data_IF_668603406307
#
_entry.id   IF_668603406307
#
_cell.length_a   1.000
_cell.length_b   1.000
_cell.length_c   1.000
_cell.angle_alpha   90.00
_cell.angle_beta   90.00
_cell.angle_gamma   90.00
#
_symmetry.space_group_name_H-M   'P 1'
#
loop_
_entity.id
_entity.type
_entity.pdbx_description
1 polymer ?
#
# COMPACT_ATOMS: atom_id res chain seq x y z
N UNK A 1 -5.09 -83.75 27.21
CA UNK A 1 -4.03 -83.71 26.06
C UNK A 1 -4.57 -82.70 24.84
N UNK A 2 -4.41 -81.70 24.87
CA UNK A 2 -5.43 -80.92 23.55
C UNK A 2 -5.02 -80.73 22.50
N UNK A 3 -6.13 -80.96 21.15
CA UNK A 3 -5.98 -80.83 19.73
C UNK A 3 -6.29 -79.34 19.68
N UNK A 4 -5.16 -79.35 18.22
CA UNK A 4 -5.51 -77.64 17.86
C UNK A 4 -5.79 -78.02 16.37
N UNK A 5 -6.99 -78.05 15.79
CA UNK A 5 -7.42 -77.70 14.55
C UNK A 5 -7.87 -75.93 14.15
N UNK A 6 -7.21 -75.40 12.98
CA UNK A 6 -7.28 -74.52 12.37
C UNK A 6 -8.40 -74.21 11.43
N UNK A 7 -8.80 -73.29 11.83
CA UNK A 7 -9.90 -72.61 10.94
C UNK A 7 -9.29 -71.41 10.16
N UNK A 8 -9.71 -70.71 9.28
CA UNK A 8 -9.32 -70.01 8.49
C UNK A 8 -11.01 -69.05 8.30
N UNK A 9 -10.44 -67.80 8.92
CA UNK A 9 -11.73 -66.81 8.65
C UNK A 9 -11.12 -65.67 7.96
N UNK A 10 -11.66 -65.58 6.74
CA UNK A 10 -11.53 -64.03 5.91
C UNK A 10 -12.09 -62.87 6.39
N UNK A 11 -11.08 -61.82 6.35
CA UNK A 11 -12.02 -60.40 7.54
C UNK A 11 -12.07 -59.51 5.98
N UNK A 12 -12.97 -59.41 5.59
CA UNK A 12 -13.78 -58.12 5.11
C UNK A 12 -12.82 -57.03 5.53
N UNK A 13 -12.17 -55.95 4.89
CA UNK A 13 -12.39 -54.66 5.11
C UNK A 13 -13.19 -54.27 4.37
N UNK A 14 -13.97 -52.97 4.83
CA UNK A 14 -14.67 -52.33 3.84
C UNK A 14 -13.88 -50.37 3.61
N UNK A 15 -13.08 -50.46 3.00
CA UNK A 15 -12.78 -49.10 2.39
C UNK A 15 -13.70 -48.09 2.77
N UNK A 16 -13.12 -47.60 4.20
CA UNK A 16 -13.77 -45.84 4.09
C UNK A 16 -13.11 -44.68 3.65
N UNK A 17 -13.78 -44.45 2.24
CA UNK A 17 -13.47 -42.73 2.24
C UNK A 17 -13.68 -41.96 3.03
N UNK A 18 -13.13 -41.44 3.35
CA UNK A 18 -12.84 -40.54 4.15
C UNK A 18 -12.25 -39.28 3.52
N UNK A 19 -13.95 -38.48 3.47
CA UNK A 19 -13.57 -37.21 3.12
C UNK A 19 -13.21 -36.35 4.28
N UNK A 20 -11.68 -35.59 4.50
CA UNK A 20 -11.61 -35.11 5.29
C UNK A 20 -11.68 -33.57 4.71
N UNK A 21 -13.09 -33.25 5.54
CA UNK A 21 -14.00 -31.71 5.47
C UNK A 21 -12.44 -30.74 6.25
N UNK A 22 -12.10 -29.72 5.19
CA UNK A 22 -11.34 -28.82 5.82
C UNK A 22 -12.08 -28.17 6.57
N UNK A 23 -11.25 -28.39 8.22
CA UNK A 23 -12.15 -27.51 9.40
C UNK A 23 -11.15 -26.03 8.88
N UNK A 24 -12.42 -24.99 8.94
CA UNK A 24 -12.15 -23.74 8.24
C UNK A 24 -11.53 -23.38 10.21
N UNK A 25 -10.07 -23.12 10.11
CA UNK A 25 -9.41 -22.60 11.63
C UNK A 25 -10.11 -21.08 11.43
N UNK A 26 -11.07 -20.64 12.25
CA UNK A 26 -11.27 -19.09 12.32
C UNK A 26 -9.77 -18.48 12.90
N UNK A 27 -9.92 -17.63 12.06
CA UNK A 27 -8.58 -16.33 12.19
C UNK A 27 -8.72 -16.30 14.07
N UNK A 28 -8.21 -16.13 14.39
CA UNK A 28 -8.30 -15.85 16.24
C UNK A 28 -8.69 -14.61 16.11
N UNK A 29 -9.73 -13.87 16.78
CA UNK A 29 -10.14 -12.53 17.51
C UNK A 29 -8.57 -12.52 18.64
N UNK A 30 -7.64 -12.18 18.19
CA UNK A 30 -6.43 -12.18 19.13
C UNK A 30 -5.99 -10.30 18.66
N UNK A 31 -6.64 -9.89 18.90
CA UNK A 31 -5.35 -8.56 19.42
C UNK A 31 -4.17 -8.84 20.11
N UNK A 32 -3.73 -9.30 19.03
CA UNK A 32 -2.27 -9.44 19.52
C UNK A 32 -1.84 -8.11 19.92
N UNK A 33 -1.40 -7.67 20.69
CA UNK A 33 -0.79 -6.52 21.50
C UNK A 33 0.94 -6.49 20.53
N UNK A 34 0.43 -5.43 19.19
CA UNK A 34 1.71 -4.99 18.60
C UNK A 34 2.75 -4.52 19.76
N UNK A 35 3.99 -4.97 19.84
CA UNK A 35 5.38 -4.16 20.34
C UNK A 35 5.56 -3.37 19.17
N UNK A 36 4.96 -2.51 19.11
CA UNK A 36 5.30 -1.72 17.18
C UNK A 36 6.56 -0.60 17.63
N UNK A 37 6.62 -0.61 18.44
CA UNK A 37 7.57 0.89 18.89
C UNK A 37 6.58 1.97 18.60
N UNK A 38 5.76 1.97 18.94
CA UNK A 38 4.66 3.40 19.21
C UNK A 38 4.17 3.78 17.46
N UNK A 39 4.55 2.76 16.78
CA UNK A 39 4.29 3.15 15.49
C UNK A 39 2.30 3.06 15.38
N UNK A 40 1.55 2.32 16.16
CA UNK A 40 -0.02 2.69 16.54
C UNK A 40 -0.19 3.73 17.02
N UNK A 41 0.63 4.41 17.64
CA UNK A 41 0.28 5.52 18.10
C UNK A 41 0.04 7.17 17.19
N UNK A 42 1.05 6.37 15.81
CA UNK A 42 0.87 7.10 14.64
C UNK A 42 0.07 7.57 13.59
N UNK A 43 -0.59 6.11 13.57
CA UNK A 43 -1.42 5.68 12.60
C UNK A 43 -3.11 5.01 13.07
N UNK A 44 -3.09 5.02 14.39
CA UNK A 44 -4.12 4.51 14.69
C UNK A 44 -4.69 5.95 15.67
N UNK A 45 -4.35 6.81 15.59
CA UNK A 45 -4.11 7.48 16.92
C UNK A 45 -5.69 9.11 15.99
N UNK A 46 -6.75 9.43 16.99
CA UNK A 46 -8.05 10.03 16.58
C UNK A 46 -7.20 11.69 16.21
N UNK A 47 -6.86 12.16 16.12
CA UNK A 47 -5.74 13.18 16.29
C UNK A 47 -4.76 13.58 15.17
N UNK A 48 -4.43 14.67 14.37
CA UNK A 48 -3.70 15.14 13.11
C UNK A 48 -2.66 15.63 13.65
N UNK A 49 -1.23 14.86 14.03
CA UNK A 49 0.35 15.50 14.16
C UNK A 49 0.58 16.33 13.33
N UNK A 50 1.52 17.18 13.63
CA UNK A 50 1.86 18.38 12.95
C UNK A 50 3.62 18.51 12.46
N UNK A 51 3.95 18.94 11.52
CA UNK A 51 5.01 18.41 10.94
C UNK A 51 5.76 19.73 10.40
N UNK A 52 6.97 20.44 11.35
CA UNK A 52 7.13 21.86 10.88
C UNK A 52 8.52 21.34 10.18
N UNK A 53 8.98 21.44 9.22
CA UNK A 53 9.90 21.27 8.25
C UNK A 53 10.92 22.78 7.93
N UNK A 54 12.05 22.94 7.95
CA UNK A 54 12.35 24.32 8.32
C UNK A 54 13.72 24.27 6.77
N UNK A 55 14.01 24.42 6.34
CA UNK A 55 14.83 24.00 5.00
C UNK A 55 16.23 25.65 5.07
N UNK A 56 17.44 24.88 5.20
CA UNK A 56 18.02 26.11 4.65
C UNK A 56 18.13 26.56 3.18
N UNK A 57 18.12 28.16 2.93
CA UNK A 57 18.32 28.63 1.84
C UNK A 57 18.53 28.18 0.66
N UNK A 58 19.62 27.60 0.85
CA UNK A 58 20.98 26.91 0.09
C UNK A 58 20.58 25.73 -0.79
N UNK A 59 20.08 24.58 0.39
CA UNK A 59 19.73 23.43 0.52
C UNK A 59 17.96 23.46 -0.65
N UNK A 60 17.13 24.58 0.12
CA UNK A 60 16.40 24.84 -1.00
C UNK A 60 16.06 24.68 -2.27
N UNK A 61 16.99 25.80 -2.46
CA UNK A 61 17.43 26.68 -3.74
C UNK A 61 18.06 25.00 -4.76
N UNK A 62 19.06 23.94 -4.19
CA UNK A 62 19.32 23.53 -4.40
C UNK A 62 18.44 22.18 -4.71
N UNK A 63 17.15 21.99 -3.83
CA UNK A 63 16.10 20.60 -4.53
C UNK A 63 15.33 21.73 -5.55
N UNK A 64 15.14 22.46 -5.75
CA UNK A 64 14.76 23.43 -7.17
C UNK A 64 15.50 23.26 -7.87
N UNK A 65 16.53 23.58 -7.93
CA UNK A 65 17.86 23.40 -9.10
C UNK A 65 17.54 21.67 -9.77
N UNK A 66 17.94 20.94 -8.91
CA UNK A 66 17.42 19.87 -9.48
C UNK A 66 15.98 18.85 -9.69
N UNK A 67 14.99 19.45 -9.68
CA UNK A 67 14.06 19.24 -9.73
C UNK A 67 13.84 20.06 -11.42
N UNK A 68 14.42 21.08 -11.56
CA UNK A 68 14.54 21.75 -12.62
C UNK A 68 15.58 21.02 -13.81
N UNK A 69 16.82 20.07 -13.27
CA UNK A 69 17.37 19.39 -14.26
C UNK A 69 17.20 17.93 -14.48
N UNK A 70 16.06 17.24 -13.41
CA UNK A 70 15.28 16.42 -13.76
C UNK A 70 14.11 16.01 -12.72
N UNK A 71 12.94 16.26 -13.59
CA UNK A 71 12.07 16.31 -12.53
C UNK A 71 11.65 15.11 -12.22
N UNK A 72 12.09 13.84 -12.02
CA UNK A 72 12.26 12.31 -11.30
C UNK A 72 13.12 12.67 -10.47
N UNK A 73 13.67 13.22 -9.73
CA UNK A 73 14.85 13.68 -9.32
C UNK A 73 14.66 13.21 -7.71
N UNK A 74 15.22 11.74 -7.51
CA UNK A 74 15.30 11.38 -5.84
C UNK A 74 16.51 11.90 -4.86
N UNK A 75 17.18 13.14 -5.07
CA UNK A 75 17.95 13.89 -4.33
C UNK A 75 17.16 14.28 -3.55
N UNK A 76 18.05 14.31 -1.66
CA UNK A 76 17.67 14.64 -0.40
C UNK A 76 18.42 16.16 -0.64
N UNK A 77 17.87 16.85 -0.38
CA UNK A 77 18.68 18.11 0.97
C UNK A 77 18.45 18.19 2.30
N UNK A 78 19.12 18.57 3.18
CA UNK A 78 19.11 18.78 4.21
C UNK A 78 18.25 20.08 4.69
N UNK A 79 17.38 19.49 6.07
CA UNK A 79 16.33 20.32 6.58
C UNK A 79 16.58 19.58 8.02
N UNK A 80 15.67 20.59 8.94
CA UNK A 80 15.26 20.43 10.29
C UNK A 80 13.46 19.96 10.41
N UNK A 81 13.11 19.21 11.16
CA UNK A 81 12.14 18.56 11.14
C UNK A 81 11.49 18.53 13.05
N UNK A 82 10.13 19.56 12.92
CA UNK A 82 9.43 19.24 14.39
C UNK A 82 8.17 18.64 14.31
N UNK A 83 8.38 17.53 15.07
CA UNK A 83 6.84 16.58 14.92
C UNK A 83 6.33 16.50 16.27
N UNK A 84 4.73 17.10 16.14
CA UNK A 84 4.22 17.65 17.19
C UNK A 84 2.64 16.77 17.20
N UNK A 85 2.35 16.21 18.62
CA UNK A 85 1.20 15.16 18.56
C UNK A 85 0.86 15.50 20.06
N UNK A 86 -0.30 15.04 20.49
CA UNK A 86 -0.77 15.38 21.88
C UNK A 86 -0.05 14.90 22.76
N UNK A 87 1.13 13.57 22.89
CA UNK A 87 2.15 13.02 23.58
C UNK A 87 3.17 13.84 23.71
N UNK A 88 3.67 13.82 22.55
CA UNK A 88 4.97 14.47 21.71
C UNK A 88 5.24 15.59 21.16
N UNK A 89 6.57 15.76 21.43
CA UNK A 89 7.38 16.92 20.59
C UNK A 89 8.63 16.76 20.57
N UNK A 90 8.56 16.14 18.72
CA UNK A 90 10.38 15.76 19.04
C UNK A 90 11.15 16.64 17.74
N UNK A 91 12.13 17.19 18.01
CA UNK A 91 12.76 18.04 16.76
C UNK A 91 13.80 16.82 16.47
N UNK A 92 13.90 16.83 15.28
CA UNK A 92 15.08 16.12 14.42
C UNK A 92 15.95 16.96 13.81
N UNK A 93 17.20 17.08 13.80
CA UNK A 93 17.96 18.12 12.86
C UNK A 93 18.66 17.31 12.20
N UNK A 94 19.24 17.79 10.62
CA UNK A 94 19.68 17.46 9.61
C UNK A 94 19.28 16.04 8.89
N UNK A 95 17.95 16.46 8.90
CA UNK A 95 16.56 14.75 8.35
C UNK A 95 16.94 14.94 7.18
N UNK A 96 16.75 14.13 6.44
CA UNK A 96 16.66 14.55 4.49
C UNK A 96 15.10 14.94 4.21
N UNK A 97 15.05 15.54 3.29
CA UNK A 97 13.82 16.38 2.45
C UNK A 97 14.21 15.75 0.85
N UNK A 98 13.06 15.22 0.47
CA UNK A 98 13.14 15.00 -1.16
C UNK A 98 11.47 15.37 -1.53
N UNK A 99 11.39 15.66 -2.91
CA UNK A 99 10.34 16.00 -3.80
C UNK A 99 9.79 13.97 -4.04
N UNK A 100 8.91 13.70 -4.15
CA UNK A 100 7.70 12.52 -4.34
C UNK A 100 6.90 12.50 -5.36
N UNK A 101 6.29 10.66 -5.84
CA UNK A 101 5.51 11.03 -6.78
C UNK A 101 6.16 10.23 -7.91
N UNK A 102 4.74 10.09 -9.39
CA UNK A 102 5.36 10.41 -10.52
C UNK A 102 4.55 11.25 -11.44
N UNK A 103 3.37 11.11 -11.63
CA UNK A 103 2.11 12.06 -12.26
C UNK A 103 2.27 12.97 -11.19
N UNK A 104 1.91 12.95 -10.23
CA UNK A 104 1.77 13.86 -9.00
C UNK A 104 3.08 14.60 -8.76
N UNK A 105 4.24 14.11 -9.19
CA UNK A 105 5.64 15.59 -8.98
C UNK A 105 5.51 16.67 -9.80
N UNK A 106 5.50 17.75 -8.88
CA UNK A 106 5.38 18.73 -9.08
C UNK A 106 6.73 19.56 -8.22
N UNK A 107 6.99 20.84 -9.25
CA UNK A 107 8.24 21.73 -8.21
C UNK A 107 7.30 22.15 -6.91
N UNK A 108 7.80 22.95 -5.84
CA UNK A 108 7.26 23.13 -4.77
C UNK A 108 6.89 24.81 -4.70
N UNK A 109 8.00 25.34 -5.99
CA UNK A 109 7.71 26.88 -5.44
C UNK A 109 7.59 27.24 -6.97
N UNK A 110 6.77 28.14 -7.78
CA UNK A 110 7.40 29.24 -8.34
C UNK A 110 7.44 28.05 -9.93
N UNK A 111 8.33 29.08 -10.83
CA UNK A 111 8.53 28.39 -11.89
C UNK A 111 9.87 27.88 -12.47
N UNK A 112 10.28 27.05 -13.37
CA UNK A 112 11.60 26.52 -13.63
C UNK A 112 12.60 27.92 -13.80
N UNK A 113 13.44 27.89 -12.98
CA UNK A 113 14.80 28.26 -13.40
C UNK A 113 15.15 29.57 -12.36
N UNK A 114 13.66 29.27 -11.22
CA UNK A 114 13.72 30.38 -10.11
C UNK A 114 14.26 30.35 -8.90
N UNK A 115 15.12 30.87 -8.16
CA UNK A 115 15.29 30.60 -6.82
C UNK A 115 14.25 31.13 -5.98
N UNK A 116 14.67 30.41 -4.93
CA UNK A 116 13.48 31.12 -3.32
C UNK A 116 12.97 32.39 -3.66
N UNK A 117 11.88 32.76 -3.35
CA UNK A 117 11.69 34.04 -2.85
C UNK A 117 10.90 33.93 -1.45
N UNK A 118 10.92 35.35 -0.71
CA UNK A 118 10.21 35.21 0.88
C UNK A 118 8.78 35.61 0.73
N UNK A 119 8.18 35.50 -0.61
CA UNK A 119 6.76 35.47 -0.91
C UNK A 119 6.26 34.53 -2.53
N UNK A 120 7.12 33.52 -1.82
CA UNK A 120 7.24 32.17 -2.74
C UNK A 120 5.85 31.96 -3.14
N UNK A 121 5.94 31.49 -4.24
CA UNK A 121 4.69 31.03 -5.10
C UNK A 121 4.31 29.49 -4.53
N UNK A 122 3.58 29.36 -4.10
CA UNK A 122 3.92 27.56 -3.22
C UNK A 122 3.14 26.89 -4.16
N UNK A 123 3.66 25.46 -4.59
CA UNK A 123 2.68 24.45 -4.87
C UNK A 123 2.63 23.39 -4.06
N UNK A 124 1.41 22.86 -3.95
CA UNK A 124 1.46 21.60 -3.21
C UNK A 124 2.53 20.26 -4.26
N UNK A 125 3.10 19.28 -3.51
CA UNK A 125 4.01 18.68 -3.90
C UNK A 125 3.92 17.30 -2.81
N UNK A 126 4.21 16.56 -3.05
CA UNK A 126 4.60 15.20 -1.89
C UNK A 126 6.03 15.15 -1.91
N UNK A 127 6.24 15.13 -0.42
CA UNK A 127 7.09 15.02 0.34
C UNK A 127 7.08 13.85 0.85
N UNK A 128 8.84 13.08 0.72
CA UNK A 128 9.74 11.93 1.59
C UNK A 128 10.45 12.88 2.78
N UNK A 129 10.31 12.37 3.84
CA UNK A 129 11.00 12.80 4.98
C UNK A 129 11.83 11.27 4.99
N UNK A 130 13.51 11.92 6.04
CA UNK A 130 14.09 10.45 5.48
C UNK A 130 14.77 11.26 7.25
N UNK A 131 14.58 10.56 7.92
CA UNK A 131 15.41 11.54 9.26
C UNK A 131 16.57 11.13 9.55
N UNK A 132 17.13 10.00 9.34
CA UNK A 132 18.46 9.30 9.87
C UNK A 132 18.77 9.30 8.68
N UNK A 133 18.39 10.29 7.48
CA UNK A 133 19.70 10.26 5.94
C UNK A 133 20.63 11.07 6.56
N UNK A 134 21.21 11.79 7.09
CA UNK A 134 22.55 12.19 7.02
C UNK A 134 23.24 12.06 8.33
N UNK A 135 22.27 11.73 9.73
CA UNK A 135 22.59 11.21 10.88
C UNK A 135 21.86 9.61 11.33
N UNK A 136 23.38 8.88 11.69
CA UNK A 136 22.63 7.42 11.66
C UNK A 136 22.46 7.03 13.20
N UNK A 137 21.22 7.47 14.05
CA UNK A 137 21.18 7.50 15.49
C UNK A 137 19.80 7.36 15.97
N UNK A 138 19.45 6.86 16.89
CA UNK A 138 17.92 6.57 17.27
C UNK A 138 17.17 8.02 17.84
N UNK A 139 18.05 8.92 17.83
CA UNK A 139 17.02 9.89 18.33
C UNK A 139 16.59 11.07 17.11
N UNK A 140 16.73 10.63 15.88
CA UNK A 140 16.62 10.35 14.22
C UNK A 140 15.36 9.44 13.76
N UNK A 141 14.26 9.32 14.48
CA UNK A 141 13.27 9.06 14.54
C UNK A 141 11.77 8.94 15.10
N UNK A 142 10.51 9.30 14.42
CA UNK A 142 9.02 9.71 14.78
C UNK A 142 9.15 7.84 15.34
N UNK A 143 8.69 8.18 16.69
CA UNK A 143 8.37 6.48 16.97
C UNK A 143 8.43 5.31 16.21
N UNK A 144 9.80 4.67 15.76
CA UNK A 144 10.28 4.12 15.21
C UNK A 144 10.21 4.16 14.06
N UNK A 145 9.57 5.39 13.21
CA UNK A 145 9.60 5.44 12.06
C UNK A 145 11.30 6.29 11.53
N UNK A 146 11.73 5.81 10.65
CA UNK A 146 12.86 6.47 10.20
C UNK A 146 12.88 7.42 8.70
N UNK A 147 11.52 7.41 8.42
CA UNK A 147 10.94 7.69 7.18
C UNK A 147 9.64 7.41 7.05
N UNK A 148 8.66 9.01 6.33
CA UNK A 148 7.31 8.65 6.26
C UNK A 148 7.14 9.57 4.74
N UNK A 149 6.53 9.60 4.21
CA UNK A 149 5.88 10.19 2.70
C UNK A 149 4.34 10.93 3.27
N UNK A 150 4.75 12.19 2.99
CA UNK A 150 3.94 12.96 3.14
C UNK A 150 3.17 13.46 1.65
N UNK A 151 2.20 12.72 1.78
CA UNK A 151 1.52 13.02 -0.05
C UNK A 151 0.46 14.26 0.23
N UNK A 152 0.09 15.22 -0.39
CA UNK A 152 -1.04 16.34 -0.81
C UNK A 152 -2.40 15.17 -1.50
N UNK A 153 -3.49 15.21 -1.22
CA UNK A 153 -4.55 14.67 -1.83
C UNK A 153 -4.76 15.50 -3.00
N UNK A 154 -3.72 15.12 -4.09
CA UNK A 154 -3.80 15.07 -5.27
C UNK A 154 -4.68 14.56 -5.81
N UNK A 155 -5.98 15.77 -6.94
CA UNK A 155 -7.00 14.83 -7.48
C UNK A 155 -7.84 14.37 -6.45
N UNK A 156 -7.73 13.73 -5.62
CA UNK A 156 -8.51 13.09 -4.26
C UNK A 156 -9.88 14.46 -3.24
N UNK A 157 -10.41 15.42 -4.19
CA UNK A 157 -11.29 16.39 -3.57
C UNK A 157 -11.98 15.56 -2.83
N UNK A 158 -11.92 14.37 -1.75
CA UNK A 158 -12.99 14.02 -0.84
C UNK A 158 -11.71 14.18 0.45
N UNK A 159 -10.60 14.21 -0.28
CA UNK A 159 -9.23 13.84 1.11
C UNK A 159 -9.75 12.62 1.79
N UNK A 160 -9.63 11.37 1.10
CA UNK A 160 -10.17 10.45 1.83
C UNK A 160 -9.95 9.00 0.83
N UNK A 161 -9.31 8.72 -0.06
CA UNK A 161 -9.50 7.70 -1.15
C UNK A 161 -8.49 6.43 -0.68
N UNK A 162 -7.44 7.08 -0.13
CA UNK A 162 -6.19 6.22 -0.27
C UNK A 162 -5.99 6.14 1.51
N UNK A 163 -6.17 6.61 2.35
CA UNK A 163 -6.65 6.74 3.89
C UNK A 163 -7.83 5.62 4.19
N UNK A 164 -9.08 6.02 3.12
CA UNK A 164 -9.84 4.54 2.79
C UNK A 164 -9.72 3.50 2.83
N UNK A 165 -8.64 3.05 1.85
CA UNK A 165 -8.39 1.75 1.47
C UNK A 165 -7.84 1.48 2.35
N UNK A 166 -6.70 1.78 2.92
CA UNK A 166 -5.46 1.82 4.10
C UNK A 166 -6.35 1.47 5.38
N UNK A 167 -7.35 1.87 5.51
CA UNK A 167 -8.12 1.99 6.51
C UNK A 167 -8.67 0.46 6.44
N UNK A 168 -8.84 0.32 5.48
CA UNK A 168 -10.16 -1.01 5.32
C UNK A 168 -9.61 -2.16 4.93
N UNK A 169 -8.09 -1.84 4.56
CA UNK A 169 -6.93 -3.15 4.35
C UNK A 169 -7.10 -3.81 6.08
N UNK A 170 -6.77 -2.67 7.13
CA UNK A 170 -6.51 -3.14 8.42
C UNK A 170 -7.52 -3.82 9.09
N UNK A 171 -9.00 -3.01 8.50
CA UNK A 171 -9.79 -3.67 9.33
C UNK A 171 -10.61 -5.34 8.57
N UNK A 172 -10.13 -5.27 7.51
CA UNK A 172 -9.92 -6.32 7.01
C UNK A 172 -9.09 -7.63 7.02
N UNK A 173 -7.94 -7.42 8.08
CA UNK A 173 -6.91 -8.23 8.48
C UNK A 173 -5.68 -8.34 7.58
N UNK A 174 -5.44 -7.35 6.14
CA UNK A 174 -4.76 -7.09 5.33
C UNK A 174 -3.36 -6.61 6.43
N UNK A 175 -2.74 -7.50 7.15
CA UNK A 175 -1.50 -6.87 8.04
C UNK A 175 -0.50 -5.85 6.95
N UNK A 176 -0.18 -6.75 6.14
CA UNK A 176 0.59 -6.21 5.17
C UNK A 176 0.36 -4.76 4.45
N UNK A 177 -1.01 -4.12 4.48
CA UNK A 177 -0.91 -2.69 4.10
C UNK A 177 -0.06 -1.63 5.16
N UNK A 178 0.35 -0.89 4.52
CA UNK A 178 1.24 0.35 5.51
C UNK A 178 0.12 1.12 6.10
N UNK A 179 0.54 1.70 7.05
CA UNK A 179 -0.70 2.63 8.08
C UNK A 179 -0.18 3.89 6.94
N UNK A 180 -1.32 4.76 6.92
CA UNK A 180 -1.94 6.17 6.30
C UNK A 180 -2.96 6.65 7.64
N UNK A 181 -2.31 7.85 7.75
CA UNK A 181 -3.53 8.94 8.70
C UNK A 181 -3.22 10.03 8.26
N UNK A 182 -3.74 11.27 8.33
CA UNK A 182 -4.20 12.28 8.12
C UNK A 182 -2.49 12.96 8.98
N UNK A 183 -1.93 14.16 8.74
CA UNK A 183 -0.83 15.40 9.61
C UNK A 183 -1.08 16.45 8.73
N UNK A 184 -1.12 17.30 9.41
CA UNK A 184 -0.72 19.41 9.29
C UNK A 184 0.63 19.17 8.64
N UNK A 185 0.98 20.40 7.91
CA UNK A 185 2.66 20.50 7.30
C UNK A 185 2.55 21.89 7.51
N UNK A 186 3.63 22.13 8.16
CA UNK A 186 4.27 23.59 7.63
C UNK A 186 5.65 24.07 6.82
N UNK A 187 5.91 24.53 6.65
CA UNK A 187 7.94 24.73 5.60
C UNK A 187 7.87 26.09 5.65
N UNK A 188 9.13 26.07 6.12
CA UNK A 188 9.70 27.46 6.11
C UNK A 188 11.30 27.49 5.87
N UNK A 189 11.43 28.45 4.38
CA UNK A 189 12.93 28.36 4.24
C UNK A 189 13.90 29.43 4.88
N UNK A 190 15.12 29.07 5.75
CA UNK A 190 15.56 30.46 6.10
C UNK A 190 15.80 31.29 5.17
N UNK A 191 15.28 32.54 6.26
CA UNK A 191 15.38 34.20 5.43
C UNK A 191 13.73 34.63 5.46
N UNK A 192 13.07 33.42 5.83
CA UNK A 192 11.38 33.65 5.24
C UNK A 192 10.90 34.19 7.22
N UNK A 193 10.12 35.29 6.83
CA UNK A 193 9.68 36.04 8.22
C UNK A 193 8.57 35.04 8.72
N UNK A 194 8.06 33.86 8.26
CA UNK A 194 6.91 32.92 8.93
C UNK A 194 7.26 31.90 7.98
N UNK A 195 6.78 30.77 8.75
CA UNK A 195 6.58 29.96 7.76
C UNK A 195 5.17 29.78 7.30
N UNK A 196 5.81 29.09 6.33
CA UNK A 196 4.01 28.96 5.35
C UNK A 196 3.11 27.25 5.60
N UNK A 197 1.71 27.72 5.94
CA UNK A 197 0.86 26.57 6.47
C UNK A 197 0.79 25.93 4.84
N UNK A 198 1.14 24.54 4.53
CA UNK A 198 1.01 23.44 3.35
C UNK A 198 -0.49 22.98 3.64
N UNK A 199 -1.00 22.76 4.63
CA UNK A 199 -2.68 22.50 4.67
C UNK A 199 -2.53 20.78 5.25
N UNK A 200 -3.67 20.06 5.12
CA UNK A 200 -3.60 18.68 5.53
C UNK A 200 -3.05 17.90 4.35
N UNK A 201 -2.04 16.81 4.78
CA UNK A 201 -1.87 16.06 3.98
C UNK A 201 -1.68 14.62 4.39
N UNK A 202 -1.67 12.87 3.53
CA UNK A 202 -1.66 12.13 4.38
C UNK A 202 0.04 11.73 4.20
N UNK A 203 -0.09 11.12 5.99
CA UNK A 203 0.81 10.49 6.45
C UNK A 203 1.21 9.44 6.24
N UNK A 204 1.96 8.64 5.16
CA UNK A 204 1.78 7.22 4.74
C UNK A 204 2.92 6.61 5.47
N UNK A 205 3.19 5.19 6.10
CA UNK A 205 4.26 4.49 6.02
C UNK A 205 5.15 4.19 5.05
N UNK A 206 6.55 4.66 5.19
CA UNK A 206 7.25 4.09 4.36
C UNK A 206 7.55 2.34 4.14
N UNK A 207 7.60 1.88 3.30
CA UNK A 207 7.60 0.07 2.83
C UNK A 207 9.35 0.37 2.64
N UNK A 208 9.54 0.01 4.08
CA UNK A 208 11.35 -0.46 4.01
C UNK A 208 11.80 -1.49 4.93
N UNK A 209 13.04 -1.26 5.02
CA UNK A 209 13.23 -2.51 6.52
C UNK A 209 12.70 -2.17 7.43
N UNK A 210 12.35 -0.98 8.04
CA UNK A 210 11.97 -0.64 9.22
C UNK A 210 10.85 -0.92 9.40
N UNK A 211 10.17 -1.33 8.10
CA UNK A 211 8.39 -1.94 7.67
C UNK A 211 8.52 -3.60 8.32
N UNK A 212 9.15 -4.13 7.51
CA UNK A 212 9.57 -5.39 7.61
C UNK A 212 9.94 -5.73 9.33
N UNK A 213 10.98 -5.23 9.65
CA UNK A 213 11.12 -4.90 11.21
C UNK A 213 9.94 -4.94 11.93
N UNK A 214 8.92 -3.44 12.00
CA UNK A 214 7.80 -3.83 12.70
C UNK A 214 6.79 -4.97 12.53
N UNK A 215 6.84 -5.82 11.54
CA UNK A 215 6.09 -6.61 11.09
C UNK A 215 7.21 -7.89 11.74
N UNK A 216 7.35 -7.88 11.98
CA UNK A 216 8.99 -9.27 11.50
C UNK A 216 8.17 -10.61 12.33
N UNK A 217 7.41 -10.67 13.53
CA UNK A 217 6.96 -11.80 13.98
C UNK A 217 5.34 -12.69 12.80
N UNK A 218 5.17 -11.56 11.71
CA UNK A 218 3.80 -12.24 11.18
C UNK A 218 4.64 -12.67 9.60
N UNK A 219 6.34 -11.46 9.32
CA UNK A 219 6.55 -12.35 8.18
C UNK A 219 8.10 -12.96 8.35
N UNK A 220 7.81 -13.61 9.54
CA UNK A 220 8.89 -14.42 9.93
C UNK A 220 10.46 -14.37 10.21
N UNK A 221 11.12 -13.42 9.10
CA UNK A 221 12.15 -13.24 8.81
C UNK A 221 12.40 -11.83 8.49
N UNK A 222 12.95 -10.89 8.77
CA UNK A 222 13.65 -9.34 8.18
C UNK A 222 14.66 -9.23 7.21
N UNK A 223 15.48 -10.87 7.36
CA UNK A 223 16.44 -10.41 6.52
C UNK A 223 16.47 -10.67 4.77
N UNK A 224 15.40 -11.08 4.56
CA UNK A 224 14.56 -11.36 3.26
C UNK A 224 14.50 -9.94 2.30
N UNK A 225 14.25 -9.98 0.89
CA UNK A 225 14.48 -9.73 -0.29
C UNK A 225 12.98 -9.07 -0.80
N UNK A 226 13.43 -7.24 -0.49
CA UNK A 226 12.16 -5.72 -0.67
C UNK A 226 12.06 -5.99 -2.24
N UNK A 227 11.22 -5.82 -3.15
CA UNK A 227 11.00 -4.92 -4.32
C UNK A 227 10.46 -4.58 -4.00
N UNK A 228 10.06 -3.05 -5.07
CA UNK A 228 9.12 -2.07 -4.93
C UNK A 228 8.81 -2.65 -6.40
N UNK A 229 7.63 -2.85 -7.05
CA UNK A 229 6.79 -3.01 -8.45
C UNK A 229 6.67 -1.63 -9.23
N UNK A 230 6.54 -1.51 -9.98
CA UNK A 230 6.02 -0.40 -11.23
C UNK A 230 5.52 -0.96 -12.29
N UNK A 231 4.92 0.12 -13.13
CA UNK A 231 4.35 -0.60 -14.53
C UNK A 231 5.30 -1.25 -15.11
N UNK A 232 4.50 -2.07 -15.41
CA UNK A 232 5.23 -3.54 -16.43
C UNK A 232 5.44 -4.44 -15.27
N UNK A 233 5.45 -4.74 -14.32
CA UNK A 233 6.14 -5.85 -13.24
C UNK A 233 4.77 -6.63 -13.24
N UNK A 234 4.71 -7.57 -14.12
CA UNK A 234 3.47 -8.41 -14.57
C UNK A 234 3.69 -9.84 -13.92
N UNK A 235 4.84 -9.72 -13.51
CA UNK A 235 5.17 -11.45 -12.89
C UNK A 235 5.26 -12.49 -14.21
N UNK A 236 5.49 -12.33 -15.14
CA UNK A 236 5.09 -13.46 -16.60
C UNK A 236 6.46 -13.30 -17.38
N UNK A 237 7.08 -12.48 -17.27
CA UNK A 237 8.63 -12.19 -17.85
C UNK A 237 9.75 -12.46 -16.87
N UNK A 238 10.83 -13.23 -16.89
CA UNK A 238 12.32 -12.68 -16.65
C UNK A 238 13.55 -11.63 -16.62
N UNK A 239 12.92 -11.34 -18.54
CA UNK A 239 13.61 -10.41 -19.20
C UNK A 239 12.84 -8.77 -18.63
N UNK A 240 12.25 -8.78 -17.73
CA UNK A 240 11.86 -7.53 -17.02
C UNK A 240 13.48 -6.29 -16.54
N UNK A 241 13.30 -4.93 -16.85
CA UNK A 241 13.98 -4.26 -16.01
C UNK A 241 14.44 -4.09 -14.65
N UNK A 242 15.51 -5.22 -14.24
CA UNK A 242 15.55 -4.97 -12.95
C UNK A 242 16.67 -3.75 -12.29
N UNK A 243 16.70 -3.20 -11.08
CA UNK A 243 18.14 -2.67 -11.11
C UNK A 243 18.05 -2.74 -9.19
N UNK A 244 18.89 -1.69 -8.73
CA UNK A 244 18.67 -1.01 -7.41
C UNK A 244 18.77 0.76 -7.60
N UNK A 245 18.58 1.43 -6.49
CA UNK A 245 19.30 2.79 -6.45
C UNK A 245 20.08 2.76 -6.54
N UNK A 246 20.75 3.79 -7.60
CA UNK A 246 22.16 3.76 -7.27
C UNK A 246 22.66 5.58 -7.76
N UNK A 247 21.48 6.28 -7.39
CA UNK A 247 21.85 7.83 -7.68
C UNK A 247 21.51 8.32 -9.13
N UNK A 248 21.52 7.53 -9.89
CA UNK A 248 21.04 8.34 -11.18
C UNK A 248 19.60 8.54 -11.69
N UNK A 249 18.87 8.20 -10.75
CA UNK A 249 17.31 8.64 -10.63
C UNK A 249 16.27 7.15 -11.53
N UNK A 250 17.07 6.69 -11.87
CA UNK A 250 16.49 5.69 -12.99
C UNK A 250 15.19 5.09 -12.27
N UNK A 251 14.28 4.96 -12.84
CA UNK A 251 12.96 3.82 -12.51
C UNK A 251 13.08 2.29 -13.19
N UNK A 252 12.50 1.12 -12.25
CA UNK A 252 13.30 0.20 -12.70
C UNK A 252 11.72 -0.66 -12.34
N UNK A 253 11.16 -1.47 -13.53
CA UNK A 253 10.40 -2.29 -13.46
C UNK A 253 10.12 -3.24 -11.75
N UNK A 254 11.52 -3.73 -11.58
CA UNK A 254 11.50 -4.28 -9.91
C UNK A 254 12.83 -4.09 -9.56
N UNK A 255 12.54 -2.76 -8.94
CA UNK A 255 13.40 -1.91 -8.00
C UNK A 255 13.84 -2.42 -6.69
N UNK A 256 14.75 -3.39 -6.46
CA UNK A 256 15.11 -3.60 -5.47
C UNK A 256 15.54 -2.57 -4.06
N UNK A 257 15.04 -3.47 -2.92
CA UNK A 257 15.30 -1.95 -1.96
C UNK A 257 15.88 -2.68 -0.58
N UNK A 258 16.22 -3.82 -0.83
CA UNK A 258 16.97 -4.28 0.50
C UNK A 258 18.46 -3.92 0.68
N UNK A 259 18.74 -3.21 1.77
CA UNK A 259 20.11 -2.61 1.60
C UNK A 259 21.47 -3.45 1.70
N UNK A 260 21.62 -4.37 2.82
CA UNK A 260 22.39 -4.92 2.70
C UNK A 260 22.53 -6.50 2.01
N UNK A 261 21.66 -6.96 1.15
CA UNK A 261 21.49 -8.17 0.27
C UNK A 261 22.14 -7.73 -1.19
N UNK A 262 22.28 -9.16 -1.25
CA UNK A 262 22.90 -9.26 -3.07
C UNK A 262 22.04 -8.91 -3.92
N UNK A 263 22.11 -8.30 -4.81
CA UNK A 263 21.41 -7.36 -6.01
C UNK A 263 21.18 -8.92 -6.54
N UNK A 264 22.25 -9.63 -7.32
CA UNK A 264 22.18 -10.28 -8.34
C UNK A 264 21.80 -11.82 -7.47
N UNK A 265 22.11 -11.90 -6.39
CA UNK A 265 21.36 -13.28 -5.81
C UNK A 265 19.71 -12.91 -5.94
N UNK A 266 18.98 -11.93 -5.38
CA UNK A 266 17.74 -11.31 -5.12
C UNK A 266 17.27 -11.13 -6.70
N UNK A 267 17.64 -10.94 -7.79
CA UNK A 267 17.61 -10.82 -8.98
C UNK A 267 16.95 -12.07 -9.52
N UNK A 268 18.27 -13.18 -8.84
CA UNK A 268 17.53 -14.62 -9.58
C UNK A 268 16.87 -15.71 -8.71
N UNK A 269 16.37 -15.24 -7.72
CA UNK A 269 15.16 -15.57 -6.63
C UNK A 269 14.28 -15.31 -7.45
N UNK A 270 14.12 -13.52 -7.72
CA UNK A 270 12.37 -13.14 -8.32
C UNK A 270 12.03 -13.73 -9.49
N UNK A 271 13.29 -14.25 -10.27
CA UNK A 271 13.21 -14.75 -11.65
C UNK A 271 12.90 -16.34 -11.65
N UNK A 272 13.42 -16.97 -10.31
CA UNK A 272 13.15 -18.00 -10.31
C UNK A 272 12.08 -18.38 -10.02
N UNK A 273 11.12 -17.58 -8.73
CA UNK A 273 9.31 -17.34 -8.68
C UNK A 273 9.07 -17.56 -9.67
N UNK A 274 9.41 -16.15 -10.96
CA UNK A 274 8.54 -15.99 -11.82
C UNK A 274 8.41 -17.02 -13.28
N UNK A 275 9.41 -17.40 -12.85
CA UNK A 275 9.66 -19.24 -13.66
C UNK A 275 8.15 -20.30 -13.32
N UNK A 276 8.33 -20.24 -11.87
CA UNK A 276 7.57 -21.39 -11.09
C UNK A 276 6.35 -21.09 -11.01
N UNK A 277 5.80 -19.28 -11.44
CA UNK A 277 4.81 -19.31 -11.79
C UNK A 277 4.01 -19.08 -12.75
N UNK A 278 5.14 -19.47 -13.84
CA UNK A 278 4.26 -19.33 -15.05
C UNK A 278 4.68 -20.63 -15.95
N UNK A 279 5.55 -21.31 -15.10
CA UNK A 279 6.00 -22.78 -15.70
C UNK A 279 5.11 -24.00 -15.08
N UNK A 280 4.89 -24.21 -13.63
CA UNK A 280 4.58 -25.36 -13.10
C UNK A 280 3.13 -25.36 -13.64
N UNK A 281 2.74 -27.17 -14.09
CA UNK A 281 1.51 -27.37 -14.13
C UNK A 281 0.71 -27.28 -13.40
N UNK A 282 -0.89 -27.44 -13.22
CA UNK A 282 -1.73 -26.27 -12.53
C UNK A 282 -1.73 -27.17 -10.91
N UNK A 283 -1.30 -28.33 -11.20
CA UNK A 283 -1.28 -29.57 -9.91
C UNK A 283 -0.33 -28.99 -9.23
N UNK A 284 0.73 -29.12 -9.71
CA UNK A 284 2.27 -28.63 -8.85
C UNK A 284 2.17 -27.12 -8.76
N UNK A 285 1.96 -26.26 -9.19
CA UNK A 285 1.44 -24.71 -9.03
C UNK A 285 1.03 -24.95 -7.45
N UNK A 286 -0.53 -25.16 -7.60
CA UNK A 286 -1.31 -25.44 -6.11
C UNK A 286 -0.60 -25.90 -5.50
N UNK A 287 0.14 -27.01 -4.96
CA UNK A 287 0.92 -27.36 -3.44
C UNK A 287 1.81 -26.33 -3.65
N UNK A 288 3.04 -25.78 -4.63
CA UNK A 288 4.08 -25.36 -4.95
C UNK A 288 3.83 -23.66 -3.74
N UNK A 289 2.47 -23.15 -4.63
CA UNK A 289 2.18 -21.58 -4.17
C UNK A 289 1.61 -21.98 -2.79
N UNK A 290 1.01 -22.93 -2.35
CA UNK A 290 0.74 -22.93 -0.63
C UNK A 290 1.60 -22.86 0.15
N UNK A 291 2.59 -23.67 -0.18
CA UNK A 291 4.22 -23.98 0.22
C UNK A 291 4.99 -22.28 0.41
N UNK A 292 4.66 -22.00 -0.30
CA UNK A 292 5.64 -20.87 -0.75
C UNK A 292 4.77 -19.04 -0.03
N UNK A 293 3.56 -19.10 -0.14
CA UNK A 293 2.56 -17.99 -0.49
C UNK A 293 1.39 -18.17 0.72
N UNK A 294 0.76 -17.67 1.45
CA UNK A 294 -0.37 -17.10 2.45
C UNK A 294 -1.01 -17.34 1.55
N UNK A 295 -1.97 -17.86 0.34
CA UNK A 295 -2.88 -17.68 -0.64
C UNK A 295 -4.13 -17.15 0.18
N UNK A 296 -4.88 -17.64 1.50
CA UNK A 296 -5.88 -16.88 1.66
C UNK A 296 -5.51 -15.11 2.50
N UNK A 297 -4.83 -14.97 2.43
CA UNK A 297 -4.00 -13.61 2.95
C UNK A 297 -3.84 -12.86 1.69
N UNK A 298 -3.45 -13.22 0.51
CA UNK A 298 -3.21 -12.81 -0.91
C UNK A 298 -4.30 -12.67 -1.46
N UNK A 299 -5.71 -13.48 -1.67
CA UNK A 299 -7.17 -13.34 -1.86
C UNK A 299 -7.22 -12.27 -1.20
N UNK A 300 -7.83 -12.15 0.21
CA UNK A 300 -8.17 -11.17 1.00
C UNK A 300 -7.63 -9.31 0.69
N UNK A 301 -6.28 -9.90 0.69
CA UNK A 301 -5.79 -8.26 -0.09
C UNK A 301 -6.21 -8.29 -1.75
N UNK A 302 -6.15 -9.13 -2.32
CA UNK A 302 -6.92 -9.15 -3.71
C UNK A 302 -8.88 -8.28 -3.89
N UNK A 303 -9.15 -8.96 -3.11
CA UNK A 303 -10.40 -9.20 -2.35
C UNK A 303 -11.01 -7.52 -1.99
N UNK A 304 -9.67 -6.61 -1.26
CA UNK A 304 -10.17 -5.56 -0.95
C UNK A 304 -9.80 -4.55 -2.44
N UNK A 305 -8.34 -5.11 -2.94
CA UNK A 305 -7.79 -4.21 -3.97
C UNK A 305 -9.11 -3.98 -5.13
N UNK A 306 -9.73 -5.00 -5.28
CA UNK A 306 -11.06 -5.05 -6.75
C UNK A 306 -12.21 -4.37 -6.16
N UNK A 307 -12.25 -4.19 -4.62
CA UNK A 307 -13.60 -3.68 -3.85
C UNK A 307 -13.23 -2.19 -4.06
N UNK A 308 -12.15 -2.05 -3.83
CA UNK A 308 -11.89 -0.12 -3.88
C UNK A 308 -11.82 0.11 -5.13
N UNK A 309 -12.03 -0.41 -6.05
CA UNK A 309 -11.60 -0.50 -7.53
C UNK A 309 -10.52 0.23 -7.59
N UNK A 310 -9.04 -0.56 -7.49
CA UNK A 310 -7.67 -0.27 -7.57
C UNK A 310 -7.08 -0.89 -9.25
N UNK A 311 -7.73 0.17 -10.15
CA UNK A 311 -7.18 -0.25 -11.59
C UNK A 311 -5.76 -0.54 -12.03
N UNK A 312 -5.22 0.30 -11.07
CA UNK A 312 -3.68 0.74 -11.61
C UNK A 312 -2.69 -0.31 -10.88
N UNK A 313 -3.41 -1.53 -10.57
CA UNK A 313 -2.51 -2.43 -10.00
C UNK A 313 -2.04 -3.31 -10.82
N UNK A 314 -1.55 -4.65 -9.97
CA UNK A 314 -0.79 -5.41 -10.61
C UNK A 314 -1.43 -6.09 -11.36
N UNK A 315 -2.51 -6.68 -11.34
CA UNK A 315 -3.66 -7.71 -11.81
C UNK A 315 -3.64 -6.78 -13.24
N UNK A 316 -4.27 -5.58 -13.31
CA UNK A 316 -4.74 -4.45 -14.44
C UNK A 316 -3.60 -4.48 -15.28
N UNK A 317 -2.87 -3.25 -14.61
CA UNK A 317 -2.10 -1.93 -15.19
C UNK A 317 -0.44 -2.23 -14.83
N UNK A 318 -0.02 -3.57 -14.08
CA UNK A 318 1.00 -4.20 -13.43
C UNK A 318 1.89 -3.42 -13.03
N UNK A 319 1.48 -2.34 -11.85
CA UNK A 319 2.07 -1.47 -10.99
C UNK A 319 1.36 -1.47 -9.72
N UNK A 320 2.13 -0.31 -8.89
CA UNK A 320 1.67 -0.32 -7.55
C UNK A 320 2.07 -1.23 -6.42
N UNK A 321 2.42 -1.66 -6.02
CA UNK A 321 2.63 -3.10 -5.17
C UNK A 321 4.10 -3.17 -4.80
N UNK A 322 4.29 -3.82 -4.16
CA UNK A 322 5.81 -4.70 -3.32
C UNK A 322 5.87 -6.31 -3.20
N UNK A 323 6.65 -6.74 -3.26
CA UNK A 323 6.79 -8.26 -2.79
C UNK A 323 7.97 -8.53 -1.42
N UNK A 324 7.60 -8.74 -0.97
CA UNK A 324 8.96 -9.63 0.06
C UNK A 324 8.80 -11.28 0.18
N UNK A 325 10.23 -11.29 0.14
CA UNK A 325 11.03 -13.10 -0.05
C UNK A 325 11.37 -12.59 1.48
N UNK A 326 10.79 -13.91 2.46
CA UNK A 326 11.17 -13.70 4.30
C UNK A 326 12.97 -13.52 4.18
N UNK A 327 13.49 -14.68 2.96
CA UNK A 327 14.33 -15.63 2.91
C UNK A 327 15.24 -15.12 1.89
N UNK A 328 16.69 -15.16 1.95
CA UNK A 328 17.89 -14.76 0.76
C UNK A 328 17.53 -16.07 -0.17
N UNK A 329 17.43 -17.34 0.45
CA UNK A 329 17.57 -18.58 -0.33
C UNK A 329 16.83 -18.53 -1.55
N UNK A 330 17.00 -18.84 -2.43
CA UNK A 330 16.60 -18.91 -3.79
C UNK A 330 15.67 -20.05 -4.32
N UNK A 331 15.67 -20.92 -2.87
CA UNK A 331 14.42 -21.67 -3.19
C UNK A 331 14.04 -21.84 -1.83
N UNK A 332 14.00 -21.77 -1.14
CA UNK A 332 13.49 -21.64 0.27
C UNK A 332 13.17 -20.48 1.09
N UNK A 333 11.60 -20.00 0.70
CA UNK A 333 11.47 -18.36 1.29
C UNK A 333 9.37 -18.43 1.68
N UNK A 334 9.26 -17.74 2.09
CA UNK A 334 7.80 -17.35 1.81
C UNK A 334 7.51 -16.01 1.30
N UNK A 335 6.42 -15.65 0.44
CA UNK A 335 6.50 -14.91 -0.31
C UNK A 335 5.01 -13.79 0.00
N UNK A 336 5.19 -13.09 0.14
CA UNK A 336 4.47 -11.69 0.37
C UNK A 336 4.37 -10.96 -0.98
N UNK A 337 2.75 -10.49 -0.17
CA UNK A 337 2.56 -9.06 -1.58
C UNK A 337 1.76 -8.04 -0.27
N UNK A 338 2.30 -6.78 -1.07
CA UNK A 338 2.47 -5.67 0.13
C UNK A 338 1.41 -4.68 -1.05
N UNK A 339 -0.13 -4.18 -0.73
CA UNK A 339 -0.47 -3.22 -1.42
C UNK A 339 0.45 -1.79 -1.41
N UNK A 340 0.22 -1.04 -2.63
CA UNK A 340 0.55 0.30 -2.68
C UNK A 340 -0.17 0.98 -3.52
N UNK A 341 0.16 2.50 -2.78
CA UNK A 341 -0.79 3.65 -4.28
C UNK A 341 -1.93 3.69 -3.79
N UNK A 342 -2.63 3.84 -3.00
CA UNK A 342 -4.41 3.35 -3.20
C UNK A 342 -4.95 5.06 -3.12
N UNK A 343 -4.46 5.95 -4.45
CA UNK A 343 -5.14 7.02 -4.28
C UNK A 343 -6.01 7.42 -5.22
N UNK A 344 -5.80 6.35 -6.76
CA UNK A 344 -6.56 6.50 -7.53
C UNK A 344 -7.77 5.07 -7.40
N UNK A 345 -8.39 5.42 -6.61
CA UNK A 345 -9.58 4.59 -6.47
C UNK A 345 -11.27 4.84 -5.96
N UNK A 346 -11.84 4.32 -5.27
CA UNK A 346 -13.04 4.67 -5.28
C UNK A 346 -13.90 5.68 -6.30
N UNK A 347 -13.96 4.96 -7.70
CA UNK A 347 -14.86 6.03 -8.61
C UNK A 347 -13.53 6.80 -9.72
N UNK A 348 -12.75 7.02 -9.33
CA UNK A 348 -11.22 7.71 -9.71
C UNK A 348 -10.83 6.39 -10.88
N UNK A 349 -10.49 6.49 -12.13
CA UNK A 349 -10.62 5.12 -13.19
C UNK A 349 -10.25 5.59 -14.00
N UNK A 350 -8.95 5.22 -15.03
CA UNK A 350 -8.65 5.31 -16.51
C UNK A 350 -9.31 4.54 -17.66
N UNK A 351 -8.52 3.21 -17.07
CA UNK A 351 -9.17 2.19 -17.77
C UNK A 351 -10.15 1.39 -18.08
N UNK A 352 -11.05 1.25 -16.83
CA UNK A 352 -12.71 0.84 -17.13
C UNK A 352 -13.51 1.38 -16.14
N UNK A 353 -14.59 0.88 -15.91
CA UNK A 353 -15.51 1.07 -14.73
C UNK A 353 -15.13 0.46 -13.47
N UNK A 354 -14.44 0.88 -12.89
CA UNK A 354 -13.93 0.36 -11.20
C UNK A 354 -15.08 0.05 -10.63
N UNK A 355 -16.20 0.76 -10.66
CA UNK A 355 -17.85 -0.27 -9.86
C UNK A 355 -18.57 -0.70 -10.33
N UNK A 356 -18.06 -1.60 -11.74
CA UNK A 356 -18.98 -2.22 -12.66
C UNK A 356 -18.73 -3.21 -13.01
N UNK A 357 -17.15 -3.12 -13.24
CA UNK A 357 -16.23 -4.24 -13.62
C UNK A 357 -16.39 -5.52 -12.89
N UNK A 358 -16.54 -6.80 -13.50
CA UNK A 358 -16.51 -8.10 -12.96
C UNK A 358 -15.30 -8.05 -11.92
N UNK A 359 -15.30 -8.34 -10.65
CA UNK A 359 -14.32 -8.89 -10.23
C UNK A 359 -13.95 -10.14 -10.16
N UNK A 360 -13.91 -11.56 -10.84
CA UNK A 360 -13.33 -12.23 -11.20
C UNK A 360 -12.55 -12.30 -12.60
N UNK A 361 -12.96 -11.21 -13.34
CA UNK A 361 -12.36 -10.70 -14.40
C UNK A 361 -11.75 -9.13 -14.85
N UNK A 362 -11.31 -9.05 -13.47
CA UNK A 362 -10.81 -7.69 -12.83
C UNK A 362 -9.18 -7.26 -14.12
N UNK A 363 -8.57 -7.91 -13.97
CA UNK A 363 -7.47 -7.72 -14.97
C UNK A 363 -7.42 -8.69 -16.22
N UNK A 364 -5.65 -8.68 -16.38
CA UNK A 364 -5.64 -9.32 -17.57
C UNK A 364 -4.97 -11.22 -17.11
N UNK A 365 -5.63 -12.07 -17.76
CA UNK A 365 -4.98 -13.70 -17.85
C UNK A 365 -3.18 -13.74 -17.84
N UNK A 366 -3.01 -12.90 -18.60
CA UNK A 366 -0.93 -12.91 -19.12
C UNK A 366 -0.49 -11.78 -17.56
N UNK A 367 -1.03 -11.59 -16.99
CA UNK A 367 -0.69 -11.55 -15.39
C UNK A 367 -1.10 -12.82 -14.56
N UNK A 368 0.14 -13.79 -14.06
CA UNK A 368 -0.25 -14.88 -14.14
C UNK A 368 -0.74 -14.97 -12.27
N UNK A 369 -0.30 -14.40 -11.47
CA UNK A 369 -0.42 -14.63 -10.27
C UNK A 369 -1.92 -14.73 -9.87
N UNK A 370 -2.54 -13.85 -10.05
CA UNK A 370 -4.42 -13.73 -9.61
C UNK A 370 -4.82 -14.71 -10.73
N UNK A 371 -4.78 -14.13 -11.75
CA UNK A 371 -5.44 -15.34 -12.72
C UNK A 371 -5.19 -17.03 -12.81
N UNK A 372 -4.31 -17.18 -12.73
CA UNK A 372 -3.58 -18.75 -12.31
C UNK A 372 -4.52 -19.63 -10.76
N UNK A 373 -4.50 -18.33 -9.37
CA UNK A 373 -5.71 -18.67 -8.37
C UNK A 373 -6.40 -18.98 -8.58
N UNK A 374 -7.19 -18.34 -9.60
CA UNK A 374 -8.61 -18.05 -9.12
C UNK A 374 -9.04 -19.22 -10.08
N UNK A 375 -8.38 -20.18 -11.15
CA UNK A 375 -8.49 -21.28 -11.87
C UNK A 375 -9.13 -22.49 -10.43
N UNK A 376 -8.20 -22.31 -9.40
CA UNK A 376 -8.57 -23.68 -8.36
C UNK A 376 -9.70 -23.24 -7.82
N UNK A 377 -10.78 -24.26 -7.37
CA UNK A 377 -12.42 -23.95 -6.72
C UNK A 377 -11.96 -23.24 -5.25
N UNK A 378 -11.01 -24.17 -4.54
CA UNK A 378 -10.89 -23.61 -3.21
C UNK A 378 -10.26 -22.31 -2.95
N UNK A 379 -9.48 -21.94 -3.95
CA UNK A 379 -8.81 -20.32 -4.09
C UNK A 379 -10.14 -19.21 -4.26
N UNK A 380 -10.83 -20.13 -5.63
CA UNK A 380 -12.25 -19.30 -6.16
C UNK A 380 -12.51 -18.61 -5.08
N UNK A 381 -13.34 -19.59 -3.92
CA UNK A 381 -14.18 -19.44 -3.05
C UNK A 381 -13.95 -18.97 -1.75
N UNK A 382 -12.72 -18.85 -1.75
CA UNK A 382 -11.45 -17.82 -0.49
C UNK A 382 -12.14 -16.51 -0.93
N UNK A 383 -11.75 -15.97 -2.36
CA UNK A 383 -11.61 -14.76 -3.27
C UNK A 383 -13.28 -14.50 -2.93
N UNK A 384 -13.64 -15.31 -3.29
CA UNK A 384 -15.65 -15.10 -3.56
C UNK A 384 -15.94 -14.90 -2.29
N UNK A 385 -15.77 -15.61 -0.69
CA UNK A 385 -15.79 -15.27 0.18
C UNK A 385 -15.24 -13.94 0.80
N UNK A 386 -14.38 -13.58 0.59
CA UNK A 386 -13.93 -12.27 1.22
C UNK A 386 -14.63 -10.75 0.46
N UNK A 387 -14.86 -11.35 -1.08
CA UNK A 387 -15.81 -10.14 -1.50
C UNK A 387 -16.79 -9.75 -0.95
N UNK A 388 -17.64 -11.02 -0.88
CA UNK A 388 -19.01 -11.19 -0.08
C UNK A 388 -19.23 -10.74 1.70
N UNK A 389 -18.01 -11.01 1.71
CA UNK A 389 -17.67 -10.30 3.40
C UNK A 389 -17.27 -8.99 3.24
N UNK A 390 -16.57 -8.20 2.88
CA UNK A 390 -16.31 -6.75 2.54
C UNK A 390 -17.59 -6.39 2.22
N UNK A 391 -18.88 -6.84 1.54
CA UNK A 391 -20.10 -6.13 1.41
C UNK A 391 -21.05 -6.10 1.83
N UNK A 392 -21.06 -7.16 3.03
CA UNK A 392 -21.67 -7.68 3.88
C UNK A 392 -22.54 -6.08 5.23
N UNK A 393 -23.70 -5.69 4.97
CA UNK A 393 -24.11 -4.97 5.60
C UNK A 393 -23.49 -4.88 7.05
N UNK A 394 -23.83 -6.00 7.80
CA UNK A 394 -24.11 -6.49 9.01
C UNK A 394 -22.26 -6.95 9.35
N UNK A 395 -21.41 -6.56 8.60
CA UNK A 395 -19.59 -6.33 8.95
C UNK A 395 -19.46 -4.95 8.67
N UNK A 396 -20.25 -4.07 8.57
CA UNK A 396 -19.91 -2.46 8.51
C UNK A 396 -18.20 -2.42 7.89
N UNK A 397 -18.13 -3.21 6.69
CA UNK A 397 -16.91 -2.86 6.26
C UNK A 397 -16.33 -2.06 4.73
N UNK A 398 -16.99 -2.23 3.74
CA UNK A 398 -17.16 -1.13 2.62
C UNK A 398 -18.79 -0.72 2.27
N UNK A 399 -19.89 -1.72 3.03
CA UNK A 399 -20.85 -1.01 3.06
C UNK A 399 -21.62 -0.06 2.99
N UNK A 400 -21.85 0.70 1.77
CA UNK A 400 -22.14 2.72 1.76
C UNK A 400 -22.45 3.20 3.31
N UNK A 401 -23.31 3.07 4.25
CA UNK A 401 -23.61 3.53 5.24
C UNK A 401 -22.29 3.73 6.17
N UNK A 402 -21.71 2.57 6.76
CA UNK A 402 -20.52 2.96 7.27
C UNK A 402 -19.14 2.91 6.39
N UNK A 403 -19.43 3.29 5.10
CA UNK A 403 -18.22 3.92 4.72
C UNK A 403 -18.45 5.12 4.35
N UNK A 404 -19.46 6.01 4.35
CA UNK A 404 -19.79 7.06 3.90
C UNK A 404 -19.91 8.08 5.51
N UNK A 405 -19.73 7.27 6.48
CA UNK A 405 -20.07 7.47 7.78
C UNK A 405 -18.65 7.91 7.79
N UNK A 406 -17.51 6.67 7.91
CA UNK A 406 -16.00 6.82 8.25
C UNK A 406 -15.36 7.61 7.31
N UNK A 407 -15.65 8.39 6.53
CA UNK A 407 -15.16 9.70 5.57
C UNK A 407 -15.75 10.58 6.19
N UNK A 408 -17.22 10.58 6.48
CA UNK A 408 -17.75 12.13 7.60
C UNK A 408 -16.49 12.14 8.80
N UNK A 409 -16.72 11.20 9.28
CA UNK A 409 -15.91 11.41 10.66
C UNK A 409 -14.32 11.88 10.69
N UNK A 410 -13.48 11.51 9.58
CA UNK A 410 -12.61 11.84 9.12
C UNK A 410 -12.66 13.23 8.63
N UNK A 411 -13.56 13.78 7.67
CA UNK A 411 -13.20 15.05 6.90
C UNK A 411 -13.86 16.22 8.18
N UNK A 412 -14.95 16.00 9.44
CA UNK A 412 -15.06 16.30 10.55
C UNK A 412 -13.39 16.82 11.05
N UNK A 413 -12.93 15.91 11.15
CA UNK A 413 -11.36 16.11 11.87
C UNK A 413 -10.81 17.10 11.07
N UNK A 414 -10.60 17.05 9.20
CA UNK A 414 -9.61 17.73 8.51
C UNK A 414 -10.68 19.25 8.04
N UNK A 415 -11.74 19.20 8.14
CA UNK A 415 -12.34 20.03 7.34
C UNK A 415 -11.77 21.53 7.95
N UNK A 416 -11.59 21.92 8.88
CA UNK A 416 -11.04 22.97 9.96
C UNK A 416 -9.53 23.54 9.11
N UNK A 417 -9.08 22.35 8.86
CA UNK A 417 -7.34 22.29 8.20
C UNK A 417 -6.91 22.37 7.18
N UNK A 418 -8.04 22.58 6.46
CA UNK A 418 -7.96 22.55 4.91
C UNK A 418 -7.47 23.73 3.84
N UNK A 419 -7.87 24.56 4.56
CA UNK A 419 -7.59 25.97 4.29
C UNK A 419 -6.10 26.40 4.25
N UNK A 420 -4.54 26.70 3.03
CA UNK A 420 -3.58 27.14 3.45
C UNK A 420 -3.39 27.89 3.11
N UNK A 421 -1.35 28.35 2.81
CA UNK A 421 -1.68 29.55 2.64
C UNK A 421 -0.88 29.22 1.31
N UNK A 422 -0.95 28.13 0.57
CA UNK A 422 -0.43 27.95 -0.56
C UNK A 422 -1.92 28.27 -1.91
N UNK A 423 -2.83 28.27 -1.41
CA UNK A 423 -4.52 28.47 -2.13
C UNK A 423 -4.67 27.62 -2.97
N UNK A 424 -3.88 26.46 -2.88
CA UNK A 424 -4.53 25.07 -3.49
C UNK A 424 -5.30 24.48 -2.81
N UNK A 425 -6.17 23.41 -2.96
CA UNK A 425 -6.89 22.26 -2.89
C UNK A 425 -7.64 22.81 -1.41
N UNK A 426 -8.21 23.80 -1.23
CA UNK A 426 -8.40 24.55 0.28
C UNK A 426 -10.07 23.84 0.05
N UNK A 427 -10.79 22.97 -0.61
CA UNK A 427 -12.54 22.33 -0.59
C UNK A 427 -11.82 20.69 -0.42
N UNK A 428 -13.56 20.47 -0.05
CA UNK A 428 -13.40 19.21 -0.24
C UNK A 428 -14.98 19.34 -0.49
N UNK A 429 -14.80 17.99 -1.62
CA UNK A 429 -15.68 18.54 -2.88
C UNK A 429 -16.08 16.84 -3.19
N UNK A 430 -17.80 16.09 -2.95
CA UNK A 430 -17.89 14.75 -3.28
C UNK A 430 -17.96 14.21 -4.81
N UNK A 431 -16.59 14.36 -5.35
CA UNK A 431 -16.54 13.81 -6.85
C UNK A 431 -14.84 12.80 -7.42
N UNK A 432 -15.20 12.76 -8.62
CA UNK A 432 -13.89 11.87 -8.74
C UNK A 432 -12.92 13.01 -9.29
N UNK A 433 -11.46 12.31 -9.14
CA UNK A 433 -10.43 13.24 -10.55
C UNK A 433 -11.45 13.47 -11.48
N UNK A 434 -10.55 14.36 -11.66
CA UNK A 434 -11.33 15.50 -13.29
C UNK A 434 -10.84 14.35 -14.47
N UNK A 435 -9.87 13.51 -14.58
CA UNK A 435 -9.09 13.06 -15.51
C UNK A 435 -9.90 11.54 -15.25
N UNK A 436 -10.62 11.33 -14.66
CA UNK A 436 -11.17 9.64 -14.36
C UNK A 436 -12.28 9.70 -16.11
N UNK A 437 -12.77 8.14 -15.91
CA UNK A 437 -13.61 8.19 -17.01
C UNK A 437 -15.08 8.17 -16.37
N UNK A 438 -15.25 8.27 -15.04
CA UNK A 438 -16.23 7.99 -14.52
C UNK A 438 -16.79 9.12 -13.84
N UNK A 439 -16.82 10.51 -13.98
CA UNK A 439 -17.04 11.67 -13.67
C UNK A 439 -18.23 11.76 -12.49
N UNK A 440 -19.51 10.99 -13.07
CA UNK A 440 -20.45 10.61 -11.75
C UNK A 440 -20.71 10.08 -10.55
N UNK A 441 -19.53 9.51 -10.29
CA UNK A 441 -19.54 8.49 -9.11
C UNK A 441 -19.27 9.98 -7.94
N UNK A 442 -19.90 9.37 -7.10
CA UNK A 442 -19.98 9.55 -5.35
C UNK A 442 -19.96 8.99 -4.46
N UNK A 443 -18.89 9.53 -3.58
CA UNK A 443 -18.96 9.06 -2.44
C UNK A 443 -20.28 8.95 -1.27
N UNK A 444 -20.12 10.30 -1.37
CA UNK A 444 -20.72 11.21 0.14
C UNK A 444 -22.49 10.85 -0.40
N UNK A 445 -22.64 10.95 -1.28
CA UNK A 445 -24.19 11.06 -1.84
C UNK A 445 -24.42 9.99 -2.10
N UNK A 446 -25.90 9.85 -1.42
CA UNK A 446 -26.83 8.06 -1.77
C UNK A 446 -27.38 8.39 -3.38
N UNK A 447 -27.34 6.96 -3.72
CA UNK A 447 -28.34 6.56 -5.08
C UNK A 447 -27.17 5.77 -6.30
N UNK A 448 -27.64 5.90 -7.38
CA UNK A 448 -27.32 5.52 -8.33
C UNK A 448 -25.78 5.49 -8.62
N UNK A 449 -25.46 6.37 -8.58
CA UNK A 449 -23.91 6.81 -8.70
C UNK A 449 -23.05 6.68 -7.51
N UNK A 450 -23.42 6.31 -6.16
CA UNK A 450 -22.52 6.26 -5.20
C UNK A 450 -21.82 4.34 -5.22
N UNK A 451 -20.73 5.03 -5.24
CA UNK A 451 -19.63 3.98 -5.82
C UNK A 451 -19.95 2.73 -4.83
N UNK A 452 -19.79 3.26 -3.31
CA UNK A 452 -20.44 1.45 -2.75
C UNK A 452 -21.06 1.37 -2.93
N UNK A 453 -22.45 1.62 -3.57
CA UNK A 453 -23.99 1.02 -3.83
C UNK A 453 -23.71 0.26 -4.96
N UNK A 454 -23.10 0.70 -6.13
CA UNK A 454 -22.88 0.39 -7.21
C UNK A 454 -22.00 -0.93 -7.22
N UNK A 455 -20.86 -0.59 -6.48
CA UNK A 455 -19.58 -1.66 -6.28
C UNK A 455 -20.28 -2.81 -5.56
N UNK A 456 -20.79 -2.69 -4.86
CA UNK A 456 -21.83 -3.42 -3.63
C UNK A 456 -22.35 -4.79 -4.34
N UNK A 457 -23.37 -3.92 -5.36
CA UNK A 457 -24.27 -4.75 -6.02
C UNK A 457 -23.54 -5.12 -7.43
N UNK A 458 -22.08 -5.03 -7.64
CA UNK A 458 -21.80 -5.71 -8.29
C UNK A 458 -21.26 -6.89 -8.07
N UNK A 459 -20.59 -6.96 -7.02
CA UNK A 459 -19.98 -7.79 -6.15
C UNK A 459 -21.42 -8.98 -5.68
N UNK A 460 -21.82 -8.43 -5.64
CA UNK A 460 -23.60 -9.28 -5.26
C UNK A 460 -23.57 -10.32 -6.54
N UNK A 461 -24.18 -9.62 -7.56
CA UNK A 461 -25.11 -9.93 -8.70
C UNK A 461 -23.60 -10.96 -9.21
N UNK A 462 -22.09 -11.02 -9.32
CA UNK A 462 -21.36 -11.90 -9.22
C UNK A 462 -20.94 -13.12 -8.72
N UNK A 463 -21.27 -12.79 -7.77
CA UNK A 463 -20.49 -14.05 -6.75
C UNK A 463 -21.92 -14.62 -5.89
N UNK A 464 -22.90 -14.07 -6.22
CA UNK A 464 -24.45 -15.05 -5.84
C UNK A 464 -24.53 -15.74 -7.13
#
# INVERSE_FOLDING_TARGET
MKYRAFILLALLVPVVCSCEGFEFIPSPENSVTRDDNGKKDVFENAEIPEFHITVPLDQWNTLLAKYDENGKTKAYVSCDVVYIDEKDHLEIKDAGLRLRGNTSRRRPEGWGGQQHQTNADWHHCHFGLHFDKFSKDESHQVKGLRKVNLKWFKDDAVYAREVYCYDLFRRFGVWTAPGSTYCRLWLKVDGDSKETYFGVYELLESIDNRFIKARKDQFGDTKGNLWKCRYGANLASTDAYFGKDDGSDKEFVYEFKSDDNDFNAAKEQLKDFILKLTGKGEESFHTWIQEVCDVPLLLRTYAVNVTVGMWDDYWCNQNNYYIYFNSTDKYKYKFYFIPFDYDNTLGTSQMMDSGTQDPFHWGNDNNPLIARLLRFEDFRNIYRDALLELVDPDKALFYYTASMQRIRDWQDLVKDHINNDTGEDCEIRDEPASWGNMPNYRLLTEGPNNFFQVKTQTIINTCK
#
